data_IF_954389768390
#
_entry.id   IF_954389768390
#
_cell.length_a   1.000
_cell.length_b   1.000
_cell.length_c   1.000
_cell.angle_alpha   90.00
_cell.angle_beta   90.00
_cell.angle_gamma   90.00
#
_symmetry.space_group_name_H-M   'P 1'
#
loop_
_entity.id
_entity.type
_entity.pdbx_description
1 polymer ?
#
# COMPACT_ATOMS: atom_id res chain seq x y z
N UNK A 1 17.55 24.77 10.64
CA UNK A 1 17.14 23.31 10.46
C UNK A 1 17.29 22.30 10.01
N UNK A 2 17.51 21.21 10.66
CA UNK A 2 18.05 20.09 9.42
C UNK A 2 17.28 20.00 8.36
N UNK A 3 17.30 20.14 7.39
CA UNK A 3 16.78 19.30 5.95
C UNK A 3 16.14 17.90 6.32
N UNK A 4 15.49 17.38 6.77
CA UNK A 4 15.42 15.92 6.35
C UNK A 4 16.12 15.62 5.14
N UNK A 5 16.78 14.48 5.45
CA UNK A 5 17.27 13.65 4.43
C UNK A 5 16.05 12.50 3.68
N UNK A 6 15.60 12.39 2.59
CA UNK A 6 15.11 11.62 2.27
C UNK A 6 15.10 10.30 2.56
N UNK A 7 14.76 8.89 2.17
CA UNK A 7 15.20 7.52 1.90
C UNK A 7 16.03 7.33 0.64
N UNK A 8 16.39 6.38 0.59
CA UNK A 8 17.83 6.03 -0.38
C UNK A 8 18.37 7.02 -1.32
N UNK A 9 19.04 7.92 -0.12
CA UNK A 9 20.00 8.81 -0.93
C UNK A 9 21.45 8.37 -0.96
N UNK A 10 21.53 7.17 -0.31
CA UNK A 10 22.93 6.56 -0.91
C UNK A 10 23.41 5.94 -2.36
N UNK A 11 22.00 5.52 -3.32
CA UNK A 11 21.73 5.29 -4.54
C UNK A 11 22.19 6.30 -5.19
N UNK A 12 22.62 5.95 -6.47
CA UNK A 12 22.83 7.07 -7.25
C UNK A 12 21.89 7.11 -8.56
N UNK A 13 21.37 8.29 -8.76
CA UNK A 13 20.16 8.65 -9.73
C UNK A 13 19.71 7.35 -10.96
N UNK A 14 20.72 6.69 -11.26
CA UNK A 14 20.36 5.95 -12.81
C UNK A 14 19.58 4.68 -11.73
N UNK A 15 20.49 4.17 -10.21
CA UNK A 15 20.08 3.13 -10.17
C UNK A 15 18.94 3.46 -9.31
N UNK A 16 18.31 4.32 -8.56
CA UNK A 16 16.53 4.83 -8.21
C UNK A 16 16.05 4.33 -9.08
N UNK A 17 16.18 5.19 -10.43
CA UNK A 17 15.29 4.93 -12.00
C UNK A 17 15.10 2.93 -11.69
N UNK A 18 15.67 2.53 -11.99
CA UNK A 18 16.15 1.46 -12.14
C UNK A 18 15.43 0.48 -11.18
N UNK A 19 15.52 0.76 -9.74
CA UNK A 19 14.85 0.20 -8.62
C UNK A 19 13.80 0.35 -8.76
N UNK A 20 13.45 1.44 -9.10
CA UNK A 20 11.76 2.08 -8.95
C UNK A 20 11.11 1.56 -10.23
N UNK A 21 11.63 0.83 -11.50
CA UNK A 21 11.26 0.53 -12.38
C UNK A 21 10.91 -0.93 -12.16
N UNK A 22 11.62 -1.88 -11.61
CA UNK A 22 11.83 -3.10 -11.12
C UNK A 22 10.50 -3.08 -9.80
N UNK A 23 10.92 -2.26 -8.88
CA UNK A 23 9.63 -2.45 -7.74
C UNK A 23 8.17 -2.09 -8.53
N UNK A 24 8.08 -1.36 -9.31
CA UNK A 24 6.89 -0.91 -10.20
C UNK A 24 6.36 -1.91 -11.19
N UNK A 25 7.45 -2.87 -12.00
CA UNK A 25 6.62 -3.84 -12.66
C UNK A 25 6.32 -4.56 -11.95
N UNK A 26 6.96 -5.41 -10.79
CA UNK A 26 6.90 -6.38 -9.75
C UNK A 26 5.61 -6.21 -9.43
N UNK A 27 5.38 -5.25 -8.95
CA UNK A 27 4.17 -4.49 -8.24
C UNK A 27 2.70 -4.70 -8.93
N UNK A 28 2.97 -4.55 -10.30
CA UNK A 28 2.00 -4.21 -11.55
C UNK A 28 1.17 -5.77 -11.82
N UNK A 29 2.64 -6.07 -12.20
CA UNK A 29 2.38 -7.85 -11.93
C UNK A 29 2.05 -8.57 -11.25
N UNK A 30 2.09 -8.76 -10.20
CA UNK A 30 1.89 -8.96 -9.10
C UNK A 30 0.05 -8.78 -9.15
N UNK A 31 -0.06 -7.38 -8.51
CA UNK A 31 -1.53 -6.77 -8.94
C UNK A 31 -2.34 -7.46 -10.07
N UNK A 32 -1.94 -7.41 -11.21
CA UNK A 32 -2.58 -7.65 -12.16
C UNK A 32 -2.57 -9.41 -12.23
N UNK A 33 -1.73 -10.19 -12.16
CA UNK A 33 -1.95 -11.90 -12.70
C UNK A 33 -1.96 -12.30 -11.02
N UNK A 34 -1.95 -12.21 -10.03
CA UNK A 34 -2.55 -12.64 -8.53
C UNK A 34 -3.37 -12.45 -8.35
N UNK A 35 -3.02 -11.13 -7.60
CA UNK A 35 -4.22 -10.34 -6.37
C UNK A 35 -5.43 -9.96 -7.35
N UNK A 36 -5.45 -9.17 -8.12
CA UNK A 36 -6.92 -8.59 -9.22
C UNK A 36 -7.82 -10.17 -9.67
N UNK A 37 -7.25 -11.25 -10.39
CA UNK A 37 -7.87 -12.34 -10.91
C UNK A 37 -8.51 -13.05 -9.08
N UNK A 38 -7.77 -12.71 -8.19
CA UNK A 38 -8.28 -13.70 -6.96
C UNK A 38 -9.16 -12.61 -6.41
N UNK A 39 -8.90 -11.52 -6.43
CA UNK A 39 -10.20 -10.87 -5.69
C UNK A 39 -11.38 -10.65 -6.71
N UNK A 40 -11.49 -10.91 -8.10
CA UNK A 40 -12.97 -11.11 -8.53
C UNK A 40 -12.89 -12.16 -8.12
N UNK A 41 -13.05 -13.48 -7.58
CA UNK A 41 -13.61 -14.46 -7.72
C UNK A 41 -14.02 -14.45 -5.64
N UNK A 42 -13.62 -13.57 -5.13
CA UNK A 42 -14.28 -13.71 -3.61
C UNK A 42 -14.94 -12.14 -4.03
N UNK A 43 -15.03 -11.34 -4.54
CA UNK A 43 -16.22 -10.43 -4.75
C UNK A 43 -17.60 -10.97 -5.15
N UNK A 44 -17.46 -12.43 -6.38
CA UNK A 44 -18.65 -12.89 -6.73
C UNK A 44 -19.65 -13.52 -5.26
N UNK A 45 -18.84 -13.36 -4.08
CA UNK A 45 -19.36 -13.75 -2.69
C UNK A 45 -20.20 -12.57 -2.02
N UNK A 46 -19.03 -11.67 -1.80
CA UNK A 46 -18.80 -10.53 -0.82
C UNK A 46 -18.69 -9.30 -1.50
N UNK A 47 -19.34 -8.09 -1.90
CA UNK A 47 -18.92 -6.84 -2.09
C UNK A 47 -17.83 -6.52 -1.69
N UNK A 48 -17.03 -5.73 -2.51
CA UNK A 48 -15.98 -5.44 -2.34
C UNK A 48 -14.83 -6.41 -1.81
N UNK A 49 -14.62 -7.84 -2.21
CA UNK A 49 -13.26 -8.48 -1.99
C UNK A 49 -13.03 -8.71 -1.12
N UNK A 50 -11.72 -8.75 -0.78
CA UNK A 50 -10.62 -8.80 0.53
C UNK A 50 -11.12 -7.42 1.02
N UNK A 51 -11.04 -6.25 0.55
CA UNK A 51 -11.00 -4.98 2.02
C UNK A 51 -12.59 -5.37 2.47
N UNK A 52 -13.38 -5.92 2.04
CA UNK A 52 -14.59 -6.52 3.02
C UNK A 52 -14.54 -7.03 4.16
N UNK A 53 -13.08 -8.01 4.34
CA UNK A 53 -12.36 -8.10 5.77
C UNK A 53 -11.68 -7.30 6.25
N UNK A 54 -10.95 -6.87 5.22
CA UNK A 54 -9.70 -5.91 6.28
C UNK A 54 -11.06 -4.42 6.85
N UNK A 55 -11.63 -4.14 6.31
CA UNK A 55 -12.35 -3.31 7.00
C UNK A 55 -14.11 -3.58 7.55
N UNK A 56 -13.87 -5.02 7.83
CA UNK A 56 -15.12 -5.53 8.65
C UNK A 56 -15.63 -5.14 10.37
N UNK A 57 -14.42 -4.46 10.47
CA UNK A 57 -14.63 -3.51 11.82
C UNK A 57 -15.60 -4.19 13.28
N UNK A 58 -16.26 -5.01 13.23
CA UNK A 58 -16.50 -6.18 14.29
C UNK A 58 -16.79 -7.54 13.95
N UNK A 59 -16.39 -8.41 14.53
CA UNK A 59 -16.40 -9.87 14.91
C UNK A 59 -17.61 -10.20 14.09
N UNK A 60 -19.09 -9.85 14.23
CA UNK A 60 -20.23 -10.51 13.43
C UNK A 60 -19.91 -10.44 11.94
N UNK A 61 -19.26 -9.07 11.22
CA UNK A 61 -19.24 -8.77 10.81
C UNK A 61 -18.15 -9.71 9.58
N UNK A 62 -17.05 -9.61 10.56
CA UNK A 62 -15.84 -10.81 9.88
C UNK A 62 -16.46 -11.98 9.45
N UNK A 63 -17.47 -12.42 10.54
CA UNK A 63 -17.82 -13.88 11.01
C UNK A 63 -18.73 -14.08 9.43
N UNK A 64 -19.20 -12.73 9.49
CA UNK A 64 -20.27 -12.98 7.80
C UNK A 64 -19.83 -13.19 6.61
N UNK A 65 -18.63 -12.40 6.39
CA UNK A 65 -17.92 -12.32 5.38
C UNK A 65 -17.33 -13.39 5.15
N UNK A 66 -16.66 -14.57 6.26
CA UNK A 66 -15.86 -15.91 6.37
C UNK A 66 -17.07 -17.21 5.85
N UNK A 67 -18.61 -16.78 6.64
CA UNK A 67 -19.30 -17.72 6.39
C UNK A 67 -19.69 -17.53 4.56
N UNK A 68 -19.82 -16.28 4.10
CA UNK A 68 -19.90 -16.04 2.81
C UNK A 68 -19.29 -16.45 1.57
N UNK A 69 -17.70 -16.79 2.26
CA UNK A 69 -16.98 -17.41 1.62
C UNK A 69 -16.38 -18.41 1.71
N UNK A 70 -17.02 -19.36 2.54
CA UNK A 70 -17.03 -21.02 2.94
C UNK A 70 -16.87 -21.53 1.76
N UNK A 71 -15.89 -22.54 1.83
CA UNK A 71 -15.43 -23.17 -0.03
C UNK A 71 -14.28 -21.92 -0.77
N UNK A 72 -14.03 -21.31 -0.04
CA UNK A 72 -13.04 -20.41 -0.42
C UNK A 72 -11.90 -20.05 0.25
N UNK A 73 -11.47 -20.68 1.33
CA UNK A 73 -10.74 -20.61 2.54
C UNK A 73 -8.87 -20.14 1.94
N UNK A 74 -8.75 -21.55 0.97
CA UNK A 74 -7.32 -21.30 0.00
C UNK A 74 -7.29 -20.09 -0.60
N UNK A 75 -8.46 -19.86 -1.30
CA UNK A 75 -8.14 -18.31 -2.32
C UNK A 75 -8.13 -17.26 -1.29
N UNK A 76 -8.61 -17.30 -0.39
CA UNK A 76 -8.03 -16.09 0.47
C UNK A 76 -6.73 -16.09 1.34
N UNK A 77 -6.77 -17.30 1.71
CA UNK A 77 -5.23 -17.90 2.16
C UNK A 77 -3.89 -17.28 1.23
N UNK A 78 -4.11 -17.75 -0.21
CA UNK A 78 -3.41 -17.20 -1.09
C UNK A 78 -3.35 -15.75 -1.75
N UNK A 79 -4.58 -15.28 -1.64
CA UNK A 79 -4.54 -13.79 -1.62
C UNK A 79 -3.56 -12.79 -1.16
N UNK A 80 -3.80 -13.79 0.85
CA UNK A 80 -3.04 -12.84 1.87
C UNK A 80 -1.58 -13.21 1.30
N UNK A 81 -1.15 -14.15 0.93
CA UNK A 81 0.47 -14.63 0.81
C UNK A 81 0.81 -13.87 -0.35
N UNK A 82 -0.10 -13.61 -1.72
CA UNK A 82 0.35 -12.63 -2.54
C UNK A 82 0.49 -11.24 -2.07
N UNK A 83 -0.06 -10.88 -0.86
CA UNK A 83 -0.23 -9.29 -0.41
C UNK A 83 0.89 -9.37 0.04
N UNK A 84 1.04 -9.99 0.88
CA UNK A 84 2.57 -9.93 1.91
C UNK A 84 3.63 -10.16 1.04
N UNK A 85 3.96 -10.43 -0.32
CA UNK A 85 5.17 -10.58 -1.73
C UNK A 85 4.95 -8.83 -1.94
N UNK A 86 3.66 -8.46 -2.04
CA UNK A 86 3.16 -6.79 -2.45
C UNK A 86 3.88 -6.03 -1.50
N UNK A 87 4.02 -6.47 0.04
CA UNK A 87 4.60 -5.33 0.70
C UNK A 87 6.22 -5.23 0.17
N UNK A 88 6.82 -6.23 -0.46
CA UNK A 88 7.91 -5.85 -0.74
C UNK A 88 8.20 -5.03 -1.91
N UNK A 89 7.34 -4.92 -2.38
CA UNK A 89 7.24 -3.78 -4.10
C UNK A 89 6.55 -2.68 -3.31
N UNK A 90 5.10 -2.47 -3.20
CA UNK A 90 4.56 -1.27 -3.37
C UNK A 90 4.74 0.34 -2.69
N UNK A 91 5.39 -0.29 -1.41
CA UNK A 91 5.79 1.15 -0.09
C UNK A 91 7.19 1.05 -0.67
N UNK A 92 7.81 0.68 -0.78
CA UNK A 92 9.48 1.23 -1.03
C UNK A 92 9.45 1.80 -2.98
N UNK A 93 8.29 1.35 -3.77
CA UNK A 93 8.43 1.78 -5.15
C UNK A 93 7.35 3.16 -4.60
N UNK A 94 6.51 3.51 -4.06
CA UNK A 94 6.18 5.10 -3.48
C UNK A 94 7.11 5.92 -2.73
N UNK A 95 7.65 5.07 -1.53
CA UNK A 95 8.38 5.66 -1.19
C UNK A 95 9.24 6.52 -1.44
N UNK A 96 10.37 5.41 -3.13
CA UNK A 96 11.62 6.15 -3.67
C UNK A 96 10.75 6.89 -4.53
N UNK A 97 9.91 6.96 -5.06
CA UNK A 97 9.04 8.09 -5.89
C UNK A 97 9.09 9.02 -5.45
N UNK A 98 8.70 9.57 -3.93
CA UNK A 98 8.08 10.48 -3.30
C UNK A 98 9.55 11.00 -3.18
N UNK A 99 10.90 10.60 -2.62
CA UNK A 99 11.98 10.82 -2.50
C UNK A 99 12.44 11.57 -3.95
N UNK A 100 12.47 10.94 -5.03
CA UNK A 100 13.19 11.42 -5.61
C UNK A 100 12.05 12.49 -6.50
N UNK A 101 11.07 12.70 -6.18
CA UNK A 101 10.17 13.93 -6.27
C UNK A 101 10.70 15.05 -5.21
N UNK A 102 10.95 14.53 -4.37
CA UNK A 102 11.85 15.73 -3.14
C UNK A 102 12.19 16.43 -3.54
N UNK A 103 13.67 15.71 -4.43
CA UNK A 103 14.77 16.35 -4.51
C UNK A 103 14.87 17.29 -5.84
N UNK A 104 13.56 17.39 -6.70
CA UNK A 104 13.68 17.95 -7.75
C UNK A 104 13.46 19.58 -7.46
N UNK A 105 14.36 20.50 -8.33
CA UNK A 105 14.94 21.41 -8.01
C UNK A 105 13.70 22.30 -7.72
N UNK A 106 12.35 21.92 -8.73
CA UNK A 106 11.67 23.33 -8.89
C UNK A 106 10.28 22.70 -7.91
N UNK A 107 10.10 21.61 -6.74
CA UNK A 107 9.75 21.09 -6.27
C UNK A 107 9.21 22.14 -4.87
N UNK A 108 7.52 22.34 -4.58
CA UNK A 108 7.37 24.01 -3.42
C UNK A 108 7.58 23.44 -2.43
N UNK A 109 7.17 21.94 -2.02
CA UNK A 109 7.14 21.55 -1.02
C UNK A 109 7.94 19.96 -0.70
N UNK A 110 9.16 20.52 -1.34
CA UNK A 110 10.71 19.14 -0.92
C UNK A 110 10.48 18.26 0.55
N UNK A 111 10.29 19.27 1.00
CA UNK A 111 9.96 19.00 3.02
C UNK A 111 8.88 18.23 3.34
N UNK A 112 7.73 18.30 2.85
CA UNK A 112 6.40 17.26 2.50
C UNK A 112 6.89 16.21 1.68
N UNK A 113 7.57 15.74 0.81
CA UNK A 113 8.05 14.72 0.30
C UNK A 113 8.75 13.71 0.90
N UNK A 114 10.08 14.18 1.78
CA UNK A 114 10.70 13.77 2.22
C UNK A 114 10.20 13.12 3.67
N UNK A 115 9.10 13.77 3.93
CA UNK A 115 8.55 13.43 4.95
C UNK A 115 8.21 12.40 4.84
N UNK A 116 7.02 12.54 3.52
CA UNK A 116 5.90 11.18 3.23
C UNK A 116 6.62 10.11 2.36
N UNK A 117 7.75 10.27 1.83
CA UNK A 117 8.43 8.84 1.66
C UNK A 117 9.18 8.72 2.76
N UNK A 118 9.83 8.77 3.91
CA UNK A 118 9.89 7.75 5.11
C UNK A 118 8.56 7.45 6.03
N UNK A 119 7.01 8.16 5.59
CA UNK A 119 5.91 7.71 6.38
C UNK A 119 5.15 6.30 5.99
N UNK A 120 5.36 6.56 4.30
CA UNK A 120 4.65 5.09 3.56
C UNK A 120 5.21 4.32 4.04
N UNK A 121 6.88 4.11 4.43
CA UNK A 121 6.89 2.81 4.52
C UNK A 121 6.84 2.28 6.09
N UNK A 122 6.13 2.88 6.74
CA UNK A 122 5.31 2.49 7.64
C UNK A 122 3.86 1.59 7.46
N UNK A 123 3.84 1.49 5.90
CA UNK A 123 2.54 0.76 5.94
C UNK A 123 3.00 -0.87 5.50
N UNK A 124 4.22 -0.92 5.31
CA UNK A 124 4.81 -2.03 5.54
C UNK A 124 4.15 -2.85 6.67
N UNK A 125 4.73 -3.13 8.27
CA UNK A 125 4.16 -3.39 8.94
C UNK A 125 2.66 -3.03 9.61
N UNK A 126 2.14 -2.40 8.82
CA UNK A 126 0.95 -2.20 9.15
C UNK A 126 0.09 -3.33 8.48
N UNK A 127 0.27 -3.24 7.06
CA UNK A 127 -0.16 -4.44 6.17
C UNK A 127 -0.02 -5.34 6.50
N UNK A 128 1.41 -5.66 6.78
CA UNK A 128 1.77 -7.36 7.40
C UNK A 128 1.07 -7.42 8.76
N UNK A 129 0.68 -6.87 9.84
CA UNK A 129 -0.26 -7.03 11.12
C UNK A 129 -1.59 -7.48 10.82
N UNK A 130 -2.19 -6.52 9.59
CA UNK A 130 -3.49 -6.81 9.20
C UNK A 130 -3.84 -8.14 8.82
N UNK A 131 -2.90 -8.45 7.34
CA UNK A 131 -2.74 -9.40 6.69
C UNK A 131 -2.53 -10.89 7.90
N UNK A 132 -1.86 -10.55 9.02
CA UNK A 132 -1.88 -11.54 10.01
C UNK A 132 -3.31 -11.91 10.68
N UNK A 133 -3.77 -10.64 10.56
CA UNK A 133 -4.90 -10.57 11.47
C UNK A 133 -6.02 -11.40 10.55
N UNK A 134 -6.03 -11.49 9.42
CA UNK A 134 -6.97 -11.53 8.62
C UNK A 134 -6.75 -13.16 8.46
N UNK A 135 -5.57 -13.88 8.68
CA UNK A 135 -5.53 -14.82 7.92
C UNK A 135 -4.95 -16.02 9.61
N UNK A 136 -5.29 -14.99 10.61
CA UNK A 136 -5.89 -15.90 11.96
C UNK A 136 -7.43 -15.82 12.24
N UNK A 137 -8.23 -15.39 11.72
CA UNK A 137 -9.41 -15.25 11.33
C UNK A 137 -10.00 -16.52 10.85
N UNK A 138 -9.46 -16.25 9.46
CA UNK A 138 -9.36 -17.34 8.50
C UNK A 138 -9.44 -18.87 9.07
N UNK A 139 -8.23 -18.68 10.21
CA UNK A 139 -8.17 -20.02 10.71
C UNK A 139 -8.73 -20.46 11.82
N UNK A 140 -8.99 -19.44 12.51
CA UNK A 140 -9.19 -20.06 13.71
C UNK A 140 -10.84 -19.18 14.68
N UNK A 141 -11.77 -18.76 13.08
CA UNK A 141 -12.64 -18.15 13.19
C UNK A 141 -12.85 -16.54 13.49
N UNK A 142 -13.65 -15.54 13.24
CA UNK A 142 -13.56 -14.28 13.66
C UNK A 142 -13.46 -13.84 14.60
N UNK A 143 -12.84 -12.77 15.21
CA UNK A 143 -12.86 -12.65 16.53
C UNK A 143 -12.82 -10.65 16.22
N UNK A 144 -14.04 -10.55 17.26
CA UNK A 144 -14.16 -8.58 17.65
C UNK A 144 -12.20 -8.11 17.69
N UNK A 145 -11.75 -8.48 18.15
CA UNK A 145 -10.00 -8.16 18.52
C UNK A 145 -9.34 -7.90 16.81
N UNK A 146 -9.52 -9.20 16.36
CA UNK A 146 -8.47 -9.26 14.93
C UNK A 146 -9.26 -8.40 14.17
N UNK A 147 -10.66 -8.08 14.03
CA UNK A 147 -11.56 -7.41 12.60
C UNK A 147 -11.30 -5.96 13.25
N UNK A 148 -11.17 -5.74 14.06
CA UNK A 148 -10.82 -3.94 14.91
C UNK A 148 -8.92 -3.53 14.48
N UNK A 149 -8.34 -4.51 14.76
CA UNK A 149 -6.86 -4.47 14.85
C UNK A 149 -6.62 -4.36 12.77
N UNK A 150 -7.58 -5.37 12.22
CA UNK A 150 -7.08 -5.45 10.59
C UNK A 150 -7.85 -4.15 10.24
N UNK A 151 -8.99 -3.16 10.60
CA UNK A 151 -9.66 -2.39 9.91
C UNK A 151 -8.60 -0.61 10.56
N UNK A 152 -8.10 -0.79 11.60
CA UNK A 152 -7.12 0.02 11.83
C UNK A 152 -6.15 0.39 11.21
N UNK A 153 -5.47 -0.76 10.64
CA UNK A 153 -3.96 -1.12 10.20
C UNK A 153 -4.70 -0.85 8.87
N UNK A 154 -5.35 -1.34 8.01
CA UNK A 154 -5.96 -0.74 6.75
C UNK A 154 -6.68 0.60 7.02
N UNK A 155 -7.07 1.23 7.79
CA UNK A 155 -7.46 2.50 7.39
C UNK A 155 -6.11 3.67 7.61
N UNK A 156 -5.21 3.15 8.20
CA UNK A 156 -3.90 3.65 8.83
C UNK A 156 -2.89 3.53 7.39
N UNK A 157 -2.25 2.13 6.50
CA UNK A 157 -2.13 2.21 6.00
C UNK A 157 -2.38 2.98 4.59
N UNK A 158 -4.16 3.03 3.95
CA UNK A 158 -4.48 3.28 3.00
C UNK A 158 -4.58 4.78 3.25
N UNK A 159 -4.04 5.42 4.78
CA UNK A 159 -4.07 7.28 4.51
C UNK A 159 -2.81 7.39 4.03
N UNK A 160 -1.60 6.92 4.46
CA UNK A 160 -0.08 6.70 4.32
C UNK A 160 -0.19 6.47 2.58
N UNK A 161 -0.93 5.80 2.24
CA UNK A 161 -0.60 5.62 0.33
C UNK A 161 -1.20 6.97 -0.19
N UNK A 162 -2.93 7.18 0.34
CA UNK A 162 -3.42 8.27 -0.66
C UNK A 162 -2.56 9.74 -0.42
N UNK A 163 -1.61 9.80 1.60
CA UNK A 163 -1.07 10.81 1.21
C UNK A 163 0.57 10.63 -0.10
N UNK A 164 0.64 9.63 -0.32
CA UNK A 164 1.77 9.71 -0.99
C UNK A 164 1.50 9.92 -2.49
N UNK A 165 0.09 9.31 -3.38
CA UNK A 165 -0.36 9.36 -4.20
C UNK A 165 -0.31 10.80 -4.22
N UNK A 166 -1.10 10.88 -3.63
CA UNK A 166 -1.63 12.98 -3.15
C UNK A 166 -0.32 13.51 -3.28
N UNK A 167 0.71 13.41 -3.11
CA UNK A 167 1.85 14.28 -2.70
C UNK A 167 2.56 14.00 -4.22
N UNK A 168 2.71 12.92 -5.26
CA UNK A 168 3.40 12.24 -6.32
C UNK A 168 2.29 13.32 -7.62
N UNK A 169 0.98 13.78 -7.11
CA UNK A 169 0.49 14.21 -8.78
C UNK A 169 0.02 15.98 -8.24
N UNK A 170 0.35 16.47 -6.79
CA UNK A 170 0.10 17.45 -6.62
C UNK A 170 1.39 18.36 -6.61
N UNK A 171 2.05 17.62 -6.50
CA UNK A 171 3.63 17.91 -6.17
C UNK A 171 4.59 18.05 -7.49
N UNK A 172 3.83 16.73 -7.95
CA UNK A 172 4.90 16.54 -9.05
C UNK A 172 4.04 17.20 -10.74
N UNK A 173 2.66 17.36 -10.54
CA UNK A 173 1.97 18.60 -11.60
C UNK A 173 3.08 20.10 -11.42
N UNK A 174 2.38 20.18 -10.14
CA UNK A 174 3.02 22.05 -9.95
C UNK A 174 4.80 21.83 -10.10
N UNK A 175 5.81 20.95 -10.00
CA UNK A 175 7.14 20.95 -10.55
C UNK A 175 7.18 20.93 -12.00
N UNK A 176 6.05 19.73 -12.48
CA UNK A 176 6.30 20.41 -13.71
C UNK A 176 5.77 21.45 -14.21
N UNK A 177 4.86 22.42 -14.30
CA UNK A 177 4.07 23.60 -14.29
C UNK A 177 5.24 24.45 -13.99
N UNK A 178 6.27 24.19 -13.21
CA UNK A 178 6.48 25.57 -12.84
C UNK A 178 8.43 25.38 -13.58
N UNK A 179 8.64 24.24 -13.78
CA UNK A 179 9.82 23.80 -14.27
C UNK A 179 9.19 24.22 -15.95
N UNK A 180 8.36 24.48 -16.75
CA UNK A 180 8.19 24.84 -18.35
C UNK A 180 7.99 26.56 -18.01
N UNK A 181 6.95 27.04 -16.85
CA UNK A 181 6.73 28.08 -16.52
C UNK A 181 7.96 29.48 -16.74
N UNK A 182 8.71 28.99 -15.32
CA UNK A 182 10.00 29.56 -15.49
C UNK A 182 10.79 29.54 -16.48
N UNK A 183 11.14 30.41 -17.42
CA UNK A 183 12.18 29.85 -18.44
C UNK A 183 13.80 29.86 -18.05
#
# INVERSE_FOLDING_TARGET
>A
MSSLSPPFTSLVWSQRWLLLGALAAVAAWVMVRRLGPIDQMLQSRVTGGIFALEFSWTGERARMILDAWHGLEDLVRRQTWWDNLFLLCYPPALSLACAMLSEAEQNPVAMIGAFVAWAVLAATPLDATENLAMLTMLSQGASEFLAKLATWCAGLKFTLLLAAVGYLLVAGTATLVRRFAVP
#
